data_IF_752131243090
#
_entry.id   IF_752131243090
#
_cell.length_a   1.000
_cell.length_b   1.000
_cell.length_c   1.000
_cell.angle_alpha   90.00
_cell.angle_beta   90.00
_cell.angle_gamma   90.00
#
_symmetry.space_group_name_H-M   'P 1'
#
loop_
_entity.id
_entity.type
_entity.pdbx_description
1 polymer ?
#
# COMPACT_ATOMS: atom_id res chain seq x y z
N UNK A 1 -1.04 6.58 4.14
CA UNK A 1 -0.32 5.40 5.55
C UNK A 1 1.23 5.46 5.67
N UNK A 2 1.75 6.79 5.36
CA UNK A 2 2.93 7.43 6.06
C UNK A 2 2.92 8.32 6.50
N UNK A 3 1.62 8.95 6.20
CA UNK A 3 1.38 10.05 7.25
C UNK A 3 0.64 10.07 8.60
N UNK A 4 0.26 8.83 9.36
CA UNK A 4 0.24 8.23 10.44
C UNK A 4 1.15 7.68 11.41
N UNK A 5 2.22 7.55 10.86
CA UNK A 5 3.44 7.16 11.98
C UNK A 5 3.88 8.03 12.23
N UNK A 6 4.51 8.96 12.15
CA UNK A 6 4.69 10.18 13.30
C UNK A 6 3.73 10.29 14.31
N UNK A 7 2.55 10.33 14.10
CA UNK A 7 1.70 10.50 15.02
C UNK A 7 1.92 9.79 16.04
N UNK A 8 1.61 8.02 15.70
CA UNK A 8 1.68 7.01 16.74
C UNK A 8 3.27 6.73 17.21
N UNK A 9 4.19 7.69 16.32
CA UNK A 9 5.73 7.23 17.29
C UNK A 9 6.16 8.50 18.10
N UNK A 10 5.31 9.76 17.65
CA UNK A 10 4.87 10.56 18.71
C UNK A 10 3.97 10.76 20.50
N UNK A 11 3.28 10.69 19.75
CA UNK A 11 1.84 10.74 21.00
C UNK A 11 1.37 8.76 21.52
N UNK A 12 1.87 7.54 20.70
CA UNK A 12 1.60 7.02 21.59
C UNK A 12 2.54 6.23 21.67
N UNK A 13 3.92 6.43 21.44
CA UNK A 13 5.33 5.40 21.80
C UNK A 13 6.21 6.41 22.49
N UNK A 14 5.88 7.59 22.40
CA UNK A 14 6.61 8.64 23.05
C UNK A 14 7.84 9.00 22.95
N UNK A 15 8.00 8.33 21.42
CA UNK A 15 9.55 8.48 20.79
C UNK A 15 9.97 9.91 20.18
N UNK A 16 10.68 10.31 20.21
CA UNK A 16 11.56 11.57 19.72
C UNK A 16 11.61 11.42 18.15
N UNK A 17 10.99 12.32 17.52
CA UNK A 17 10.82 12.78 15.69
C UNK A 17 12.12 11.97 15.22
N UNK A 18 13.46 11.82 15.49
CA UNK A 18 14.64 11.17 15.16
C UNK A 18 14.82 9.77 15.39
N UNK A 19 13.55 9.55 15.99
CA UNK A 19 13.24 7.95 15.71
C UNK A 19 12.45 7.37 14.71
N UNK A 20 11.68 8.20 14.33
CA UNK A 20 10.79 7.90 13.48
C UNK A 20 11.93 8.04 12.06
N UNK A 21 12.75 9.12 11.81
CA UNK A 21 13.78 9.18 10.68
C UNK A 21 14.59 7.79 10.52
N UNK A 22 14.83 7.17 12.13
CA UNK A 22 16.19 6.23 11.90
C UNK A 22 15.39 5.03 11.63
N UNK A 23 14.24 5.27 11.82
CA UNK A 23 13.29 3.39 10.99
C UNK A 23 12.83 3.84 9.79
N UNK A 24 12.68 4.98 8.58
CA UNK A 24 12.02 5.29 7.39
C UNK A 24 12.99 4.68 6.50
N UNK A 25 13.97 4.72 6.84
CA UNK A 25 15.19 3.49 6.12
C UNK A 25 14.55 2.23 5.73
N UNK A 26 14.39 1.88 6.54
CA UNK A 26 13.44 0.12 6.37
C UNK A 26 11.85 0.02 5.51
N UNK A 27 11.25 1.48 5.51
CA UNK A 27 9.87 1.33 4.55
C UNK A 27 10.78 1.39 3.31
N UNK A 28 11.77 2.59 2.74
CA UNK A 28 12.28 2.96 1.65
C UNK A 28 13.07 1.30 0.63
N UNK A 29 13.75 0.67 1.88
CA UNK A 29 14.54 -0.85 1.52
C UNK A 29 13.51 -1.52 1.25
N UNK A 30 12.07 -1.63 1.77
CA UNK A 30 11.61 -2.87 1.74
C UNK A 30 10.53 -2.81 0.00
N UNK A 31 10.08 -1.57 -0.33
CA UNK A 31 9.93 -0.83 -1.25
C UNK A 31 10.83 -0.94 -2.77
N UNK A 32 12.05 -0.27 -2.71
CA UNK A 32 13.18 -1.19 -3.21
C UNK A 32 13.01 -2.35 -3.90
N UNK A 33 13.35 -3.06 -2.88
CA UNK A 33 13.44 -4.62 -2.73
C UNK A 33 12.09 -5.41 -3.49
N UNK A 34 11.06 -4.56 -3.77
CA UNK A 34 9.71 -5.30 -4.37
C UNK A 34 9.87 -4.69 -5.46
N UNK A 35 10.18 -3.35 -5.80
CA UNK A 35 10.17 -3.08 -7.42
C UNK A 35 11.66 -3.90 -7.90
N UNK A 36 12.97 -3.90 -7.18
CA UNK A 36 13.63 -4.93 -7.72
C UNK A 36 13.04 -6.68 -8.33
N UNK A 37 12.23 -6.99 -7.27
CA UNK A 37 11.97 -8.28 -7.39
C UNK A 37 10.88 -7.88 -9.03
N UNK A 38 9.93 -7.25 -8.99
CA UNK A 38 9.10 -6.83 -9.75
C UNK A 38 9.95 -6.32 -11.60
N UNK A 39 10.86 -6.13 -11.75
CA UNK A 39 11.83 -5.97 -12.78
C UNK A 39 12.39 -7.71 -13.13
N UNK A 40 12.85 -8.18 -12.36
CA UNK A 40 13.01 -9.36 -12.10
C UNK A 40 11.80 -10.66 -12.77
N UNK A 41 10.82 -10.51 -12.15
CA UNK A 41 9.59 -11.66 -12.41
C UNK A 41 8.96 -11.29 -13.19
N UNK A 42 8.38 -9.51 -13.60
CA UNK A 42 7.56 -9.23 -14.30
C UNK A 42 7.18 -10.46 -15.31
N UNK A 43 8.10 -10.72 -16.21
CA UNK A 43 7.78 -11.36 -17.40
C UNK A 43 7.61 -12.62 -17.31
N UNK A 44 7.77 -13.57 -16.38
CA UNK A 44 7.14 -14.74 -16.01
C UNK A 44 6.21 -14.73 -15.71
N UNK A 45 5.57 -14.17 -14.45
CA UNK A 45 4.59 -13.77 -13.64
C UNK A 45 3.05 -13.44 -14.37
N UNK A 46 4.18 -12.56 -14.97
CA UNK A 46 2.81 -11.54 -15.67
C UNK A 46 2.41 -10.18 -14.43
N UNK A 47 0.99 -9.37 -15.19
CA UNK A 47 0.89 -8.46 -14.73
C UNK A 47 0.17 -8.66 -13.39
N UNK A 48 -1.03 -9.65 -13.81
CA UNK A 48 -2.02 -9.75 -13.20
C UNK A 48 -1.72 -10.68 -11.69
N UNK A 49 -0.74 -11.82 -11.85
CA UNK A 49 0.33 -12.54 -10.66
C UNK A 49 0.42 -11.66 -9.69
N UNK A 50 1.49 -10.46 -10.29
CA UNK A 50 2.19 -9.42 -9.30
C UNK A 50 1.26 -8.66 -8.66
N UNK A 51 0.33 -8.47 -8.98
CA UNK A 51 -1.25 -7.80 -8.20
C UNK A 51 -1.53 -8.02 -7.54
N UNK A 52 -2.06 -9.66 -7.80
CA UNK A 52 -2.44 -10.45 -6.04
C UNK A 52 -1.43 -10.77 -5.51
N UNK A 53 -0.32 -11.37 -5.50
CA UNK A 53 0.49 -11.64 -4.89
C UNK A 53 0.99 -10.52 -3.58
N UNK A 54 1.45 -9.21 -4.67
CA UNK A 54 1.61 -7.73 -4.09
C UNK A 54 0.48 -7.57 -2.82
N UNK A 55 -0.87 -7.64 -3.40
CA UNK A 55 -2.03 -7.16 -2.34
C UNK A 55 -2.43 -8.25 -1.63
N UNK A 56 -2.09 -9.50 -1.67
CA UNK A 56 -2.20 -10.44 -0.64
C UNK A 56 -1.26 -10.13 0.33
N UNK A 57 0.19 -10.05 0.04
CA UNK A 57 1.25 -9.75 1.12
C UNK A 57 0.99 -8.70 1.73
N UNK A 58 0.61 -7.68 0.74
CA UNK A 58 0.36 -6.51 2.00
C UNK A 58 -0.74 -6.60 3.19
N UNK A 59 -1.90 -7.20 2.38
CA UNK A 59 -3.04 -7.71 3.10
C UNK A 59 -2.48 -8.84 4.44
N UNK A 60 -2.03 -9.49 4.24
CA UNK A 60 -1.23 -10.48 5.11
C UNK A 60 -0.14 -9.90 6.50
N UNK A 61 0.12 -8.63 5.89
CA UNK A 61 1.09 -8.09 6.32
C UNK A 61 0.08 -7.10 7.37
N UNK A 62 -1.01 -6.58 6.73
CA UNK A 62 -2.01 -5.92 7.74
C UNK A 62 -2.36 -6.50 8.86
N UNK A 63 -2.86 -7.58 8.36
CA UNK A 63 -3.29 -8.81 9.50
C UNK A 63 -2.35 -9.13 10.65
N UNK A 64 -1.05 -9.45 10.32
CA UNK A 64 -0.10 -9.38 11.40
C UNK A 64 0.29 -8.82 12.06
N UNK A 65 0.03 -7.22 11.52
CA UNK A 65 0.67 -5.65 12.59
C UNK A 65 -0.48 -6.09 13.46
N UNK A 66 -1.81 -6.45 13.04
CA UNK A 66 -3.25 -5.97 13.88
C UNK A 66 -3.18 -7.16 14.96
N UNK A 67 -2.91 -8.11 14.70
CA UNK A 67 -2.52 -9.64 15.64
C UNK A 67 -1.31 -8.94 16.52
N UNK A 68 -0.21 -8.76 16.12
CA UNK A 68 1.05 -7.94 16.86
C UNK A 68 0.47 -6.93 17.97
N UNK A 69 -0.17 -5.98 17.45
CA UNK A 69 -1.05 -4.74 18.65
C UNK A 69 -1.71 -5.46 19.16
N UNK A 70 -2.75 -6.41 19.25
CA UNK A 70 -3.16 -6.82 20.40
C UNK A 70 -3.15 -7.91 21.22
N UNK A 71 -2.03 -8.45 20.73
CA UNK A 71 -1.11 -9.71 21.62
C UNK A 71 -0.07 -9.51 22.48
N UNK A 72 1.00 -8.87 21.93
CA UNK A 72 2.18 -8.41 22.20
C UNK A 72 2.33 -7.19 22.92
N UNK A 73 1.22 -6.09 22.54
CA UNK A 73 1.78 -4.64 23.04
C UNK A 73 2.58 -3.47 21.68
N UNK A 74 2.74 -2.62 21.89
CA UNK A 74 2.94 -1.94 21.05
C UNK A 74 4.63 -0.84 21.66
N UNK A 75 5.71 -2.07 20.62
CA UNK A 75 7.07 -1.68 19.81
C UNK A 75 6.83 -0.76 18.66
N UNK A 76 7.89 0.08 18.51
CA UNK A 76 7.97 0.56 17.36
C UNK A 76 8.51 -0.69 16.17
N UNK A 77 9.16 -1.52 16.35
CA UNK A 77 9.92 -2.94 15.50
C UNK A 77 8.53 -3.25 14.82
N UNK A 78 7.16 -3.44 15.94
CA UNK A 78 6.03 -3.75 15.42
C UNK A 78 4.92 -3.73 14.54
N UNK A 79 5.24 -2.16 14.46
CA UNK A 79 4.64 -1.11 13.60
C UNK A 79 5.82 -0.85 11.88
N UNK A 80 7.00 -0.75 12.18
CA UNK A 80 7.73 -0.98 10.93
C UNK A 80 8.01 -2.21 10.27
N UNK A 81 8.07 -3.25 11.48
CA UNK A 81 8.15 -4.36 9.97
C UNK A 81 7.40 -4.85 9.22
N UNK A 82 5.80 -5.03 10.04
CA UNK A 82 4.81 -5.11 8.42
C UNK A 82 4.93 -3.95 7.76
N UNK A 83 4.98 -2.71 8.24
CA UNK A 83 4.79 -2.10 7.46
C UNK A 83 6.11 -1.93 6.21
N UNK A 84 7.30 -2.18 6.78
CA UNK A 84 7.97 -2.68 5.40
C UNK A 84 7.46 -3.35 4.70
N UNK A 85 7.20 -4.90 4.88
CA UNK A 85 6.75 -5.99 4.23
C UNK A 85 5.37 -5.07 3.26
N UNK A 86 4.58 -4.23 3.64
CA UNK A 86 3.62 -3.54 3.07
C UNK A 86 4.31 -2.98 2.47
N UNK A 87 5.44 -1.68 2.48
CA UNK A 87 6.05 -1.34 1.36
C UNK A 87 6.67 -2.27 0.01
N UNK A 88 7.18 -3.40 0.95
CA UNK A 88 7.74 -4.44 -0.21
C UNK A 88 6.77 -4.62 -1.24
N UNK A 89 5.31 -4.66 -0.73
CA UNK A 89 3.92 -5.17 -1.45
C UNK A 89 3.85 -4.51 -2.14
N UNK A 90 3.75 -3.06 -2.32
CA UNK A 90 3.13 -1.92 -2.98
C UNK A 90 4.69 -1.66 -3.94
N UNK A 91 5.83 -2.38 -3.75
CA UNK A 91 6.63 -2.00 -4.92
C UNK A 91 6.34 -2.95 -5.99
N UNK A 92 5.96 -4.32 -5.57
CA UNK A 92 5.66 -5.18 -6.21
C UNK A 92 4.15 -5.37 -7.10
N UNK A 93 3.48 -4.87 -6.46
CA UNK A 93 2.03 -4.50 -6.96
C UNK A 93 1.73 -3.37 -8.11
N UNK A 94 2.37 -2.34 -7.30
CA UNK A 94 1.98 -0.70 -8.03
C UNK A 94 2.11 -0.45 -9.26
N UNK A 95 3.87 -1.46 -9.91
CA UNK A 95 4.17 -0.84 -11.09
C UNK A 95 3.76 -2.04 -12.29
N UNK A 96 3.33 -2.92 -11.69
CA UNK A 96 2.31 -3.60 -12.61
C UNK A 96 1.11 -3.34 -13.05
N UNK A 97 0.27 -2.99 -12.05
CA UNK A 97 -1.04 -2.16 -12.13
C UNK A 97 -0.66 -0.91 -12.80
N UNK A 98 0.22 0.17 -12.54
CA UNK A 98 0.34 1.27 -13.56
C UNK A 98 0.75 0.68 -14.67
N UNK A 99 1.90 0.05 -15.55
CA UNK A 99 1.65 -1.16 -16.68
C UNK A 99 0.74 -1.16 -16.92
N UNK A 100 0.13 -1.68 -16.09
CA UNK A 100 -1.26 -2.60 -16.91
C UNK A 100 -2.58 -1.71 -17.49
N UNK A 101 -2.94 -0.53 -16.58
CA UNK A 101 -3.68 0.46 -17.02
C UNK A 101 -3.33 1.86 -17.92
N UNK A 102 -2.01 1.53 -18.25
CA UNK A 102 -0.96 2.54 -19.46
C UNK A 102 -1.33 2.21 -20.64
N UNK A 103 -0.71 0.49 -20.54
CA UNK A 103 -0.74 -0.57 -21.98
C UNK A 103 -2.11 -0.27 -22.73
N UNK A 104 -3.36 -0.24 -22.24
CA UNK A 104 -4.66 -0.06 -22.47
C UNK A 104 -4.29 0.73 -24.18
N UNK A 105 -3.89 1.84 -24.40
CA UNK A 105 -4.14 2.69 -25.32
C UNK A 105 -3.30 3.42 -25.58
N UNK A 106 -2.10 2.85 -26.65
CA UNK A 106 -0.86 4.29 -26.83
C UNK A 106 -0.99 5.27 -26.79
N UNK A 107 -2.62 5.83 -27.26
CA UNK A 107 -2.68 7.04 -28.36
C UNK A 107 -2.61 8.15 -27.04
N UNK A 108 -3.01 7.51 -25.82
CA UNK A 108 -3.47 8.39 -24.36
C UNK A 108 -2.97 8.00 -23.51
N UNK A 109 -1.67 7.43 -23.26
CA UNK A 109 -0.59 7.22 -21.98
C UNK A 109 -0.04 8.63 -21.67
N UNK A 110 -0.36 10.02 -21.81
CA UNK A 110 0.06 10.62 -21.04
C UNK A 110 -1.33 11.22 -20.66
N UNK A 111 -2.30 11.61 -20.66
CA UNK A 111 -3.29 11.69 -20.10
C UNK A 111 -3.79 10.51 -19.18
N UNK A 112 -3.15 9.24 -19.24
CA UNK A 112 -3.73 8.33 -18.17
C UNK A 112 -3.00 8.12 -17.53
N UNK A 113 -1.67 8.40 -17.83
CA UNK A 113 -0.32 8.58 -16.37
C UNK A 113 -0.66 9.58 -15.48
N UNK A 114 -1.60 11.32 -16.36
CA UNK A 114 -1.49 12.37 -15.62
C UNK A 114 -3.25 11.93 -14.60
N UNK A 115 -4.30 11.61 -15.05
CA UNK A 115 -5.58 11.31 -14.16
C UNK A 115 -5.24 10.30 -13.09
N UNK A 116 -4.46 9.12 -13.36
CA UNK A 116 -3.79 8.24 -12.35
C UNK A 116 -2.77 8.99 -11.28
N UNK A 117 -1.81 9.53 -11.21
CA UNK A 117 -0.79 10.13 -10.74
C UNK A 117 -2.13 11.47 -9.95
N UNK A 118 -2.80 12.14 -10.59
CA UNK A 118 -3.02 12.82 -9.79
C UNK A 118 -4.56 12.47 -8.63
N UNK A 119 -5.35 11.28 -9.06
CA UNK A 119 -5.81 10.48 -8.22
C UNK A 119 -4.84 9.64 -6.89
N UNK A 120 -3.92 9.25 -7.21
CA UNK A 120 -3.27 8.80 -6.45
C UNK A 120 -2.88 9.66 -4.76
N UNK A 121 -2.44 11.14 -5.39
CA UNK A 121 -1.84 12.02 -4.41
C UNK A 121 -3.52 13.09 -3.81
N UNK A 122 -4.58 12.95 -4.66
CA UNK A 122 -5.84 13.09 -4.53
C UNK A 122 -6.20 12.30 -2.90
N UNK A 123 -6.13 11.02 -3.63
CA UNK A 123 -6.49 9.60 -2.06
C UNK A 123 -5.55 9.80 -0.98
N UNK A 124 -3.85 10.13 -1.78
CA UNK A 124 -3.26 10.23 -0.45
C UNK A 124 -3.47 11.56 0.45
N UNK A 125 -3.70 12.58 -0.06
CA UNK A 125 -4.37 14.14 0.62
C UNK A 125 -5.08 13.27 1.41
N UNK A 126 -6.40 13.14 1.07
CA UNK A 126 -7.57 12.79 1.70
C UNK A 126 -7.31 11.67 2.83
N UNK A 127 -6.57 10.59 2.68
CA UNK A 127 -6.50 9.67 3.53
C UNK A 127 -5.54 10.49 4.74
N UNK A 128 -4.11 11.80 4.51
CA UNK A 128 -3.88 11.98 5.59
C UNK A 128 -4.61 13.25 6.16
N UNK A 129 -5.38 14.05 5.71
CA UNK A 129 -6.64 14.65 6.13
C UNK A 129 -7.34 14.01 7.13
N UNK A 130 -7.87 12.78 6.39
CA UNK A 130 -8.85 11.78 7.72
C UNK A 130 -8.05 11.25 8.81
N UNK A 131 -6.93 11.15 8.90
CA UNK A 131 -6.12 10.44 9.80
C UNK A 131 -6.03 11.96 11.04
N UNK A 132 -5.34 12.92 10.28
CA UNK A 132 -5.28 14.33 11.30
C UNK A 132 -6.57 14.20 11.56
N UNK A 133 -7.78 13.97 11.01
CA UNK A 133 -9.13 14.38 12.02
C UNK A 133 -9.53 13.30 13.48
N UNK A 134 -9.69 12.09 12.90
CA UNK A 134 -9.84 10.88 13.17
C UNK A 134 -8.69 10.41 14.55
N UNK A 135 -7.22 10.70 14.97
CA UNK A 135 -6.08 10.69 15.44
C UNK A 135 -6.86 10.92 17.08
N UNK A 136 -6.68 9.90 17.72
CA UNK A 136 -7.11 10.05 19.43
C UNK A 136 -5.92 9.94 20.35
N UNK A 137 -4.75 9.91 19.71
CA UNK A 137 -3.60 9.11 20.28
C UNK A 137 -3.54 7.63 20.84
N UNK A 138 -4.32 6.98 20.26
CA UNK A 138 -3.57 5.98 19.56
C UNK A 138 -3.35 5.35 18.62
N UNK A 139 -3.10 3.89 18.70
CA UNK A 139 -2.38 3.32 17.20
C UNK A 139 -3.44 2.96 16.12
N UNK A 140 -5.15 3.04 16.08
CA UNK A 140 -6.00 1.97 16.18
C UNK A 140 -6.80 2.71 14.82
N UNK A 141 -6.67 3.94 14.88
CA UNK A 141 -7.63 4.77 13.64
C UNK A 141 -6.05 4.38 12.50
N UNK A 142 -5.19 4.50 12.95
CA UNK A 142 -3.78 4.58 11.96
C UNK A 142 -3.79 2.88 11.00
N UNK A 143 -3.94 1.95 12.00
CA UNK A 143 -4.14 0.65 11.81
C UNK A 143 -5.74 0.61 10.80
N UNK A 144 -6.56 0.56 11.38
CA UNK A 144 -8.25 0.77 10.63
C UNK A 144 -8.18 1.05 9.08
N UNK A 145 -7.23 2.14 9.36
CA UNK A 145 -7.02 3.30 7.67
C UNK A 145 -6.41 2.46 6.88
N UNK A 146 -5.53 1.77 7.29
CA UNK A 146 -4.55 0.85 6.57
C UNK A 146 -4.85 -0.11 6.03
N UNK A 147 -5.64 -0.88 7.06
CA UNK A 147 -6.35 -2.43 6.48
C UNK A 147 -7.68 -1.71 5.90
N UNK A 148 -8.53 -1.16 5.72
CA UNK A 148 -9.26 -0.63 5.24
C UNK A 148 -9.22 -0.22 3.75
N UNK A 149 -7.63 0.60 3.53
CA UNK A 149 -6.97 0.99 1.92
C UNK A 149 -6.89 -0.38 1.08
N UNK A 150 -5.96 -1.25 2.22
CA UNK A 150 -5.44 -2.33 1.83
C UNK A 150 -6.51 -3.52 1.62
N UNK A 151 -8.15 -3.61 1.77
CA UNK A 151 -8.71 -4.33 1.57
C UNK A 151 -9.41 -3.92 0.35
N UNK A 152 -10.06 -2.32 0.41
CA UNK A 152 -9.99 -1.88 -0.69
C UNK A 152 -9.46 -2.06 -2.24
N UNK A 153 -8.09 -1.97 -1.72
CA UNK A 153 -7.01 -2.29 -3.30
C UNK A 153 -7.40 -3.10 -3.72
N UNK A 154 -7.64 -4.48 -3.18
CA UNK A 154 -7.94 -5.68 -3.60
C UNK A 154 -9.34 -5.61 -4.03
N UNK A 155 -10.15 -5.21 -3.47
CA UNK A 155 -11.88 -5.63 -4.09
C UNK A 155 -11.36 -5.08 -5.29
N UNK A 156 -11.04 -3.65 -5.09
CA UNK A 156 -11.14 -2.92 -6.91
C UNK A 156 -10.06 -3.56 -7.57
N UNK A 157 -9.46 -4.53 -7.60
CA UNK A 157 -8.83 -5.24 -8.20
C UNK A 157 -9.51 -6.54 -8.82
N UNK A 158 -10.69 -7.03 -7.84
CA UNK A 158 -11.14 -8.11 -8.32
C UNK A 158 -12.28 -7.75 -9.16
N UNK A 159 -13.05 -6.54 -8.87
CA UNK A 159 -13.92 -5.52 -9.10
C UNK A 159 -13.39 -5.51 -11.06
N UNK A 160 -12.25 -4.90 -10.79
CA UNK A 160 -12.08 -4.66 -12.40
C UNK A 160 -11.58 -5.77 -13.05
N UNK A 161 -11.46 -7.01 -12.99
CA UNK A 161 -11.14 -8.16 -13.28
C UNK A 161 -12.63 -8.81 -14.05
N UNK A 162 -13.62 -8.37 -13.13
CA UNK A 162 -14.49 -9.71 -13.24
C UNK A 162 -15.21 -8.40 -14.24
N UNK A 163 -15.19 -7.26 -14.54
CA UNK A 163 -16.06 -6.32 -15.43
C UNK A 163 -15.33 -7.07 -17.18
N UNK A 164 -13.48 -7.32 -17.04
CA UNK A 164 -13.03 -7.17 -17.94
C UNK A 164 -13.58 -8.99 -18.39
N UNK A 165 -14.00 -10.39 -17.85
CA UNK A 165 -14.17 -11.81 -18.07
C UNK A 165 -15.68 -11.31 -19.17
N UNK A 166 -16.85 -10.44 -18.20
CA UNK A 166 -17.92 -9.95 -18.92
C UNK A 166 -17.64 -9.77 -20.34
N UNK A 167 -16.58 -8.49 -20.59
CA UNK A 167 -16.47 -8.33 -21.52
C UNK A 167 -16.22 -8.64 -22.53
N UNK A 168 -15.79 -9.99 -22.48
CA UNK A 168 -15.12 -10.98 -23.25
C UNK A 168 -15.88 -12.09 -23.84
N UNK A 169 -16.93 -12.40 -23.13
CA UNK A 169 -17.95 -13.14 -22.94
C UNK A 169 -19.25 -12.92 -24.04
N UNK A 170 -19.28 -11.67 -24.18
CA UNK A 170 -20.68 -10.48 -25.35
C UNK A 170 -19.55 -10.70 -26.73
N UNK A 171 -18.48 -10.90 -27.26
CA UNK A 171 -17.84 -10.81 -28.23
C UNK A 171 -17.52 -12.35 -28.79
#
# INVERSE_FOLDING_TARGET
MLAGLPFVMADVLGQPPTAYGAYFPLLSIGYVLGNLVTVRVAQSWGIHCMIIRGTGLALTACLAMLLWCLGFGLIPLALYLPMAIITFAHGMSQPAATSGAIGVNPLVVGSATGVMGFGQWFVAAGTAQLLGVIQNGTVWPTVAVVIALTTLSMLSYFLARWGEVQVLDIR
#
